data_IF_527716757794
#
_entry.id   IF_527716757794
#
_cell.length_a   1.000
_cell.length_b   1.000
_cell.length_c   1.000
_cell.angle_alpha   90.00
_cell.angle_beta   90.00
_cell.angle_gamma   90.00
#
_symmetry.space_group_name_H-M   'P 1'
#
loop_
_entity.id
_entity.type
_entity.pdbx_description
1 polymer ?
#
# COMPACT_ATOMS: atom_id res chain seq x y z
N UNK A 1 -53.09 -0.87 31.91
CA UNK A 1 -52.05 -1.20 31.87
C UNK A 1 -51.82 -2.81 32.36
N UNK A 2 -51.78 -3.37 33.22
CA UNK A 2 -51.59 -4.74 34.07
C UNK A 2 -52.70 -5.68 33.32
N UNK A 3 -53.79 -5.19 33.00
CA UNK A 3 -54.65 -6.70 32.61
C UNK A 3 -54.33 -6.50 31.11
N UNK A 4 -54.03 -5.41 30.02
CA UNK A 4 -53.73 -5.89 28.73
C UNK A 4 -52.06 -6.38 28.69
N UNK A 5 -51.67 -6.77 29.81
CA UNK A 5 -50.16 -7.29 29.71
C UNK A 5 -50.46 -8.66 30.28
N UNK A 6 -51.60 -9.28 30.96
CA UNK A 6 -52.17 -10.29 31.21
C UNK A 6 -52.96 -11.03 30.41
N UNK A 7 -53.46 -10.48 29.74
CA UNK A 7 -54.28 -10.94 28.62
C UNK A 7 -52.93 -11.41 27.27
N UNK A 8 -52.50 -10.30 26.71
CA UNK A 8 -51.01 -10.97 26.43
C UNK A 8 -50.47 -11.95 26.33
N UNK A 9 -49.91 -12.17 27.62
CA UNK A 9 -49.14 -13.62 28.10
C UNK A 9 -50.49 -14.82 28.05
N UNK A 10 -51.13 -13.96 28.27
CA UNK A 10 -52.14 -15.82 28.69
C UNK A 10 -52.44 -15.87 27.00
N UNK A 11 -52.53 -15.27 25.82
CA UNK A 11 -52.63 -15.64 24.25
C UNK A 11 -51.21 -16.21 24.02
N UNK A 12 -50.15 -15.64 24.02
CA UNK A 12 -49.04 -16.41 23.62
C UNK A 12 -48.44 -17.96 24.71
N UNK A 13 -49.04 -18.07 25.60
CA UNK A 13 -48.78 -19.11 26.30
C UNK A 13 -50.12 -20.07 25.91
N UNK A 14 -51.54 -19.53 25.51
CA UNK A 14 -52.50 -20.73 24.83
C UNK A 14 -52.16 -21.24 23.45
N UNK A 15 -50.89 -20.34 22.30
CA UNK A 15 -51.09 -20.71 20.98
C UNK A 15 -49.46 -21.09 21.03
N UNK A 16 -49.11 -22.47 21.59
CA UNK A 16 -47.21 -21.83 21.55
C UNK A 16 -46.82 -22.34 20.82
N UNK A 17 -47.07 -23.04 19.38
CA UNK A 17 -46.65 -22.82 18.46
C UNK A 17 -46.54 -21.63 17.35
N UNK A 18 -47.69 -21.10 17.40
CA UNK A 18 -47.68 -19.93 16.83
C UNK A 18 -46.67 -18.69 17.53
N UNK A 19 -46.76 -18.43 18.83
CA UNK A 19 -45.87 -17.91 19.86
C UNK A 19 -44.37 -18.52 19.44
N UNK A 20 -44.38 -19.58 19.72
CA UNK A 20 -42.37 -20.13 19.11
C UNK A 20 -42.18 -19.94 17.56
N UNK A 21 -43.18 -19.89 16.52
CA UNK A 21 -43.04 -19.06 15.34
C UNK A 21 -42.72 -17.79 14.59
N UNK A 22 -43.38 -16.65 15.69
CA UNK A 22 -43.62 -15.53 15.77
C UNK A 22 -42.18 -15.11 16.99
N UNK A 23 -41.67 -15.42 18.21
CA UNK A 23 -40.54 -15.52 18.02
C UNK A 23 -39.40 -15.52 17.82
N UNK A 24 -39.13 -16.96 16.98
CA UNK A 24 -38.56 -17.57 16.14
C UNK A 24 -37.97 -16.55 14.75
N UNK A 25 -38.91 -16.24 13.90
CA UNK A 25 -38.87 -15.37 13.49
C UNK A 25 -38.33 -13.87 13.70
N UNK A 26 -38.56 -13.34 14.50
CA UNK A 26 -37.52 -12.14 15.26
C UNK A 26 -36.45 -12.10 14.91
N UNK A 27 -36.37 -13.41 16.28
CA UNK A 27 -35.10 -13.74 16.56
C UNK A 27 -34.05 -13.89 15.24
N UNK A 28 -34.61 -14.68 14.24
CA UNK A 28 -33.90 -14.56 12.91
C UNK A 28 -33.57 -13.68 12.68
N UNK A 29 -35.10 -12.69 12.16
CA UNK A 29 -34.28 -11.24 11.75
C UNK A 29 -33.40 -10.17 12.38
N UNK A 30 -33.20 -10.31 13.99
CA UNK A 30 -32.48 -9.66 14.81
C UNK A 30 -31.25 -10.37 14.31
N UNK A 31 -31.49 -11.72 14.60
CA UNK A 31 -29.54 -11.97 14.00
C UNK A 31 -29.30 -11.87 12.93
N UNK A 32 -29.87 -12.06 11.66
CA UNK A 32 -28.94 -11.51 10.56
C UNK A 32 -28.86 -10.14 10.44
N UNK A 33 -29.68 -9.30 10.89
CA UNK A 33 -29.00 -7.38 11.06
C UNK A 33 -28.16 -7.66 11.74
N UNK A 34 -27.78 -8.38 13.25
CA UNK A 34 -26.77 -7.90 13.50
C UNK A 34 -25.46 -8.62 13.11
N UNK A 35 -25.55 -9.74 12.74
CA UNK A 35 -24.33 -9.75 11.89
C UNK A 35 -23.93 -9.35 10.91
N UNK A 36 -25.08 -9.02 9.90
CA UNK A 36 -24.73 -7.99 8.72
C UNK A 36 -23.93 -6.76 9.43
N UNK A 37 -24.66 -6.40 10.66
CA UNK A 37 -23.55 -4.95 10.93
C UNK A 37 -22.94 -5.21 11.66
N UNK A 38 -22.25 -6.19 11.96
CA UNK A 38 -21.07 -6.55 12.44
C UNK A 38 -19.96 -7.00 11.13
N UNK A 39 -20.05 -7.64 9.96
CA UNK A 39 -19.57 -8.02 9.11
C UNK A 39 -19.21 -6.25 8.57
N UNK A 40 -20.16 -5.28 8.17
CA UNK A 40 -19.74 -4.41 7.79
C UNK A 40 -18.68 -3.35 8.50
N UNK A 41 -19.46 -3.06 9.84
CA UNK A 41 -18.25 -2.82 10.92
C UNK A 41 -16.73 -3.53 10.85
N UNK A 42 -16.45 -4.77 10.65
CA UNK A 42 -15.46 -5.63 10.85
C UNK A 42 -14.63 -5.35 9.25
N UNK A 43 -15.54 -5.13 8.59
CA UNK A 43 -14.87 -5.37 7.28
C UNK A 43 -13.80 -3.65 7.14
N UNK A 44 -15.03 -2.78 7.60
CA UNK A 44 -14.75 -1.21 7.19
C UNK A 44 -13.42 -1.17 7.93
N UNK A 45 -13.23 -1.39 9.17
CA UNK A 45 -11.94 -1.49 10.50
C UNK A 45 -10.90 -1.61 9.72
N UNK A 46 -10.93 -3.00 9.39
CA UNK A 46 -9.92 -4.10 8.48
C UNK A 46 -9.62 -3.87 7.64
N UNK A 47 -9.89 -2.67 6.74
CA UNK A 47 -9.55 -1.92 5.43
C UNK A 47 -9.11 -0.83 5.67
N UNK A 48 -9.65 0.08 6.77
CA UNK A 48 -9.07 1.72 7.53
C UNK A 48 -7.56 1.14 8.29
N UNK A 49 -7.24 -0.23 8.97
CA UNK A 49 -6.20 -0.55 9.41
C UNK A 49 -4.81 -0.87 8.15
N UNK A 50 -5.32 -1.55 7.17
CA UNK A 50 -4.97 -2.05 6.05
C UNK A 50 -4.57 -1.11 5.00
N UNK A 51 -4.91 0.03 4.90
CA UNK A 51 -4.69 1.43 4.11
C UNK A 51 -4.02 2.27 4.87
N UNK A 52 -4.34 2.98 5.79
CA UNK A 52 -3.94 3.54 6.99
C UNK A 52 -2.69 3.62 7.56
N UNK A 53 -2.67 1.70 7.55
CA UNK A 53 -1.17 1.35 8.61
C UNK A 53 0.41 1.18 7.81
N UNK A 54 -0.39 1.36 6.10
CA UNK A 54 0.88 0.83 4.95
C UNK A 54 1.04 2.19 3.99
N UNK A 55 0.54 2.90 4.46
CA UNK A 55 0.93 4.16 3.68
C UNK A 55 1.23 5.37 4.14
N UNK A 56 2.21 6.29 3.69
CA UNK A 56 2.43 7.62 4.17
C UNK A 56 1.42 8.30 4.04
N UNK A 57 0.76 9.22 5.43
CA UNK A 57 -0.37 10.04 5.55
C UNK A 57 -0.14 11.18 4.40
N UNK A 58 1.28 11.54 4.56
CA UNK A 58 1.96 13.11 3.36
C UNK A 58 3.13 12.04 2.31
N UNK A 59 2.44 12.70 1.18
CA UNK A 59 3.86 12.15 0.55
C UNK A 59 4.03 13.50 -0.48
N UNK A 60 5.40 14.17 -0.24
CA UNK A 60 5.91 15.26 -0.99
C UNK A 60 6.38 15.03 -2.62
N UNK A 61 5.80 15.00 -3.73
CA UNK A 61 6.25 14.87 -5.00
C UNK A 61 6.90 16.43 -5.66
N UNK A 62 8.00 16.29 -6.57
CA UNK A 62 8.34 16.93 -7.29
C UNK A 62 7.29 18.04 -8.10
N UNK A 63 6.80 19.02 -7.95
CA UNK A 63 6.17 19.96 -8.87
C UNK A 63 6.17 19.61 -10.08
N UNK A 64 4.73 19.01 -10.43
CA UNK A 64 5.07 18.97 -12.21
C UNK A 64 5.33 20.27 -12.89
N UNK A 65 5.95 20.62 -13.34
CA UNK A 65 6.81 21.75 -14.30
C UNK A 65 5.56 22.00 -15.67
N UNK A 66 4.57 22.22 -16.03
CA UNK A 66 4.10 22.64 -16.96
C UNK A 66 4.60 23.69 -18.25
N UNK A 67 4.89 23.10 -19.29
CA UNK A 67 5.26 23.93 -20.48
C UNK A 67 4.70 25.26 -20.25
N UNK A 68 5.76 26.38 -19.92
CA UNK A 68 5.41 27.51 -20.26
C UNK A 68 5.41 28.34 -21.42
N UNK A 69 4.27 28.61 -22.36
CA UNK A 69 4.35 29.00 -23.29
C UNK A 69 4.72 30.37 -23.48
N UNK A 70 6.08 31.07 -23.99
CA UNK A 70 6.35 31.99 -24.27
C UNK A 70 5.75 33.17 -24.59
N UNK A 71 5.60 34.21 -24.70
CA UNK A 71 4.16 34.93 -25.18
C UNK A 71 4.88 35.08 -26.44
N UNK A 72 3.68 35.03 -27.46
CA UNK A 72 4.22 35.22 -28.79
C UNK A 72 4.28 37.10 -29.55
N UNK A 73 5.04 37.44 -30.04
CA UNK A 73 5.56 38.80 -30.70
C UNK A 73 3.70 38.66 -31.53
N UNK A 74 3.43 40.70 -31.66
CA UNK A 74 2.25 40.33 -32.08
C UNK A 74 2.65 40.42 -33.15
N UNK A 75 1.66 39.69 -33.89
CA UNK A 75 2.05 38.88 -35.54
C UNK A 75 2.36 38.05 -35.86
N UNK A 76 2.81 37.28 -35.40
CA UNK A 76 3.90 35.92 -35.57
C UNK A 76 3.06 34.33 -35.29
N UNK A 77 2.63 33.95 -36.60
CA UNK A 77 2.81 32.48 -36.96
C UNK A 77 3.01 31.95 -35.59
N UNK A 78 2.62 31.27 -34.58
CA UNK A 78 3.11 30.50 -33.49
C UNK A 78 3.08 29.10 -34.01
N UNK A 79 4.35 28.51 -34.14
CA UNK A 79 4.64 26.80 -34.32
C UNK A 79 4.86 26.42 -32.72
N UNK A 80 3.71 26.03 -32.23
CA UNK A 80 3.98 25.22 -30.97
C UNK A 80 4.57 23.66 -30.69
N UNK A 81 5.82 23.50 -30.91
CA UNK A 81 6.26 22.06 -30.53
C UNK A 81 6.47 21.65 -29.35
N UNK A 82 5.80 21.08 -28.15
CA UNK A 82 5.27 20.78 -27.26
C UNK A 82 6.25 19.49 -27.24
N UNK A 83 7.46 19.35 -27.17
CA UNK A 83 8.32 18.15 -26.73
C UNK A 83 8.35 17.67 -25.46
N UNK A 84 7.49 16.50 -25.05
CA UNK A 84 8.06 16.19 -23.37
C UNK A 84 9.32 15.45 -23.21
N UNK A 85 10.07 16.27 -22.42
CA UNK A 85 11.51 15.95 -22.03
C UNK A 85 11.29 14.23 -21.32
N UNK A 86 11.61 13.30 -22.72
CA UNK A 86 11.81 12.03 -22.15
C UNK A 86 12.72 11.75 -20.72
N UNK A 87 13.31 12.63 -20.24
CA UNK A 87 14.60 12.15 -19.44
C UNK A 87 14.49 13.05 -17.88
N UNK A 88 13.64 13.48 -18.12
CA UNK A 88 13.09 14.14 -16.36
C UNK A 88 13.14 13.78 -15.38
N UNK A 89 14.03 13.24 -14.78
CA UNK A 89 13.60 13.14 -13.26
C UNK A 89 13.50 13.37 -12.41
N UNK A 90 12.08 13.32 -12.38
CA UNK A 90 11.46 14.71 -11.29
C UNK A 90 12.19 14.17 -9.80
N UNK A 91 13.27 15.04 -9.25
CA UNK A 91 13.91 15.04 -8.37
C UNK A 91 13.21 16.36 -7.62
N UNK A 92 13.25 15.58 -6.00
CA UNK A 92 12.84 17.35 -4.81
C UNK A 92 14.78 17.76 -5.25
N UNK A 93 14.61 19.01 -5.77
CA UNK A 93 15.86 19.81 -5.17
C UNK A 93 16.17 20.06 -3.93
N UNK A 94 17.00 20.18 -3.13
CA UNK A 94 17.15 20.70 -1.60
C UNK A 94 16.47 19.64 -0.80
N UNK A 95 16.26 18.28 -1.11
CA UNK A 95 15.50 17.88 -0.28
C UNK A 95 16.19 17.93 1.26
N UNK A 96 17.02 17.99 1.42
CA UNK A 96 17.89 18.22 2.85
C UNK A 96 16.84 19.52 3.70
N UNK A 97 16.70 20.55 2.58
CA UNK A 97 15.50 21.78 3.36
C UNK A 97 14.62 21.05 3.81
N UNK A 98 13.88 20.39 3.15
CA UNK A 98 13.03 20.22 3.07
C UNK A 98 12.58 19.43 4.30
N UNK A 99 13.13 18.13 4.18
CA UNK A 99 13.36 17.68 5.75
C UNK A 99 13.36 18.41 6.75
N UNK A 100 14.06 19.42 6.48
CA UNK A 100 14.45 20.07 8.06
C UNK A 100 13.62 20.81 8.05
N UNK A 101 12.40 21.45 7.23
CA UNK A 101 11.41 22.42 7.47
C UNK A 101 10.40 21.19 8.06
N UNK A 102 10.19 20.27 7.64
CA UNK A 102 9.10 19.39 8.00
C UNK A 102 9.37 18.56 9.46
N UNK A 103 10.37 18.21 9.69
CA UNK A 103 11.02 17.70 11.01
C UNK A 103 10.69 18.89 12.01
N UNK A 104 10.04 20.04 11.81
CA UNK A 104 10.09 21.26 12.93
C UNK A 104 8.65 21.02 12.85
N UNK A 105 8.19 20.80 12.19
CA UNK A 105 6.28 20.69 12.20
C UNK A 105 5.74 20.03 12.95
N UNK A 106 5.25 20.65 14.20
CA UNK A 106 4.14 19.65 15.08
C UNK A 106 3.31 18.55 14.75
N UNK A 107 3.50 17.47 15.02
CA UNK A 107 2.70 16.42 15.00
C UNK A 107 3.01 15.30 13.41
N UNK A 108 4.66 15.59 13.02
CA UNK A 108 5.03 14.81 12.03
C UNK A 108 6.06 13.66 13.06
N UNK A 109 5.62 12.49 12.93
CA UNK A 109 6.36 11.65 13.81
C UNK A 109 7.13 11.03 13.07
N UNK A 110 7.69 10.89 11.81
CA UNK A 110 8.57 10.45 10.95
C UNK A 110 8.77 10.52 9.53
N UNK A 111 9.59 11.05 8.67
CA UNK A 111 9.97 11.87 7.50
C UNK A 111 10.99 10.51 6.81
N UNK A 112 10.62 10.50 6.03
CA UNK A 112 11.96 9.50 4.89
C UNK A 112 11.45 9.41 3.32
N UNK A 113 13.07 9.32 3.11
CA UNK A 113 13.01 9.75 1.86
C UNK A 113 12.83 8.44 0.62
N UNK A 114 11.95 8.38 0.01
CA UNK A 114 12.13 7.33 -1.35
C UNK A 114 12.74 7.86 -2.45
N UNK A 115 13.03 7.15 -2.93
CA UNK A 115 13.75 7.12 -4.60
C UNK A 115 13.09 5.79 -5.17
N UNK A 116 11.70 6.49 -6.15
CA UNK A 116 11.40 5.48 -7.14
C UNK A 116 11.73 5.20 -8.19
N UNK A 117 12.07 3.78 -9.11
CA UNK A 117 12.66 3.48 -10.24
C UNK A 117 12.08 2.67 -10.72
N UNK A 118 12.04 2.17 -11.96
CA UNK A 118 11.37 0.92 -12.96
C UNK A 118 12.86 -0.14 -12.81
N UNK A 119 12.85 -1.22 -13.05
CA UNK A 119 13.99 -2.19 -13.54
C UNK A 119 13.40 -3.51 -13.88
N UNK A 120 14.18 -4.49 -14.07
CA UNK A 120 13.69 -5.90 -14.62
C UNK A 120 14.65 -6.81 -13.47
N UNK A 121 14.18 -7.47 -13.10
CA UNK A 121 14.58 -8.87 -12.07
C UNK A 121 15.11 -9.83 -12.98
N UNK A 122 15.79 -10.26 -13.15
CA UNK A 122 16.55 -11.35 -13.73
C UNK A 122 16.95 -12.72 -13.08
N UNK A 123 16.49 -13.79 -13.40
CA UNK A 123 17.34 -15.13 -12.93
C UNK A 123 16.91 -16.17 -14.16
N UNK A 124 18.27 -16.51 -14.41
CA UNK A 124 17.80 -17.22 -15.16
C UNK A 124 17.74 -16.88 -16.43
N UNK A 125 16.86 -17.87 -17.30
CA UNK A 125 15.78 -17.33 -18.16
C UNK A 125 14.59 -16.49 -18.31
N UNK A 126 14.23 -16.47 -16.74
CA UNK A 126 13.04 -15.63 -16.60
C UNK A 126 13.52 -13.77 -16.43
N UNK A 127 13.07 -13.12 -16.78
CA UNK A 127 12.70 -12.12 -16.53
C UNK A 127 11.35 -11.30 -16.33
N UNK A 128 11.56 -10.37 -14.63
CA UNK A 128 10.09 -9.46 -14.80
C UNK A 128 9.88 -8.45 -14.36
N UNK A 129 9.36 -7.34 -14.71
CA UNK A 129 9.87 -5.65 -14.41
C UNK A 129 9.54 -6.14 -12.79
N UNK A 130 9.82 -4.94 -12.38
CA UNK A 130 9.41 -4.46 -11.22
C UNK A 130 10.08 -2.89 -10.39
N UNK A 131 9.29 -2.46 -9.80
CA UNK A 131 9.51 -1.74 -9.26
C UNK A 131 10.70 -0.79 -8.34
N UNK A 132 10.89 -0.53 -7.93
CA UNK A 132 12.92 -0.40 -7.29
C UNK A 132 12.30 0.60 -6.23
N UNK A 133 12.00 0.70 -5.12
CA UNK A 133 11.82 1.35 -3.94
C UNK A 133 13.11 1.71 -3.31
N UNK A 134 14.08 2.41 -3.31
CA UNK A 134 14.93 2.77 -2.56
C UNK A 134 14.89 3.20 -1.73
N UNK A 135 15.24 3.06 -0.18
CA UNK A 135 14.71 3.50 1.00
C UNK A 135 16.13 3.63 1.91
N UNK A 136 15.95 4.50 3.14
CA UNK A 136 17.25 4.59 3.78
C UNK A 136 16.96 3.25 5.05
N UNK A 137 17.75 2.72 4.98
CA UNK A 137 17.54 1.46 6.24
C UNK A 137 17.52 1.90 7.56
N UNK A 138 17.56 2.89 8.10
CA UNK A 138 17.79 3.08 9.42
C UNK A 138 15.86 3.91 9.82
N UNK A 139 15.55 4.20 8.74
CA UNK A 139 14.13 4.43 8.40
C UNK A 139 13.04 4.20 7.72
N UNK A 140 13.30 2.30 7.59
CA UNK A 140 12.68 1.58 6.96
C UNK A 140 11.26 1.37 7.51
N UNK A 141 11.33 0.92 8.80
CA UNK A 141 10.39 0.90 10.00
C UNK A 141 9.07 2.14 9.87
N UNK A 142 9.76 3.09 9.75
CA UNK A 142 8.57 4.22 10.04
C UNK A 142 8.38 4.76 8.28
N UNK A 143 8.18 4.12 7.50
CA UNK A 143 7.36 4.17 6.49
C UNK A 143 6.69 2.83 5.97
N UNK A 144 6.99 2.05 6.37
CA UNK A 144 6.11 0.71 6.21
C UNK A 144 6.61 -0.06 7.43
N UNK A 145 5.05 -0.58 7.97
CA UNK A 145 5.39 -1.73 9.09
C UNK A 145 6.01 -3.27 8.16
N UNK A 146 7.29 -2.87 7.74
CA UNK A 146 8.00 -4.28 7.02
C UNK A 146 8.17 -5.19 7.73
N UNK A 147 8.83 -4.78 9.14
CA UNK A 147 8.76 -5.69 10.20
C UNK A 147 7.77 -6.50 10.38
N UNK A 148 6.40 -6.41 10.61
CA UNK A 148 5.23 -6.90 10.36
C UNK A 148 4.94 -8.20 9.38
N UNK A 149 5.23 -7.61 8.09
CA UNK A 149 4.93 -7.96 7.07
C UNK A 149 6.17 -8.86 6.71
N UNK A 150 7.68 -8.78 6.85
CA UNK A 150 8.14 -10.21 6.85
C UNK A 150 7.63 -11.14 6.82
N UNK A 151 8.27 -12.60 5.77
CA UNK A 151 7.61 -13.89 5.68
C UNK A 151 8.68 -15.08 6.12
N UNK A 152 10.14 -14.59 5.88
CA UNK A 152 10.97 -15.60 5.68
C UNK A 152 12.30 -14.59 5.44
N UNK A 153 13.29 -14.45 6.44
CA UNK A 153 14.35 -13.81 6.22
C UNK A 153 14.67 -12.45 7.44
N UNK A 154 15.36 -11.34 7.38
CA UNK A 154 15.65 -10.25 8.00
C UNK A 154 15.34 -9.22 7.67
N UNK A 155 14.38 -7.90 7.76
CA UNK A 155 14.05 -7.04 7.47
C UNK A 155 15.43 -6.27 7.71
N UNK A 156 16.21 -6.42 7.29
CA UNK A 156 17.48 -5.48 6.90
C UNK A 156 18.09 -5.57 5.40
N UNK A 157 18.32 -3.90 5.61
CA UNK A 157 18.93 -3.94 4.14
C UNK A 157 20.09 -3.38 4.44
N UNK A 158 20.90 -3.94 3.84
CA UNK A 158 22.38 -3.65 3.50
C UNK A 158 22.78 -2.93 1.78
N UNK A 159 23.70 -2.40 1.65
CA UNK A 159 24.12 -1.85 0.40
C UNK A 159 23.78 -2.45 -0.80
N UNK A 160 24.15 -3.65 -0.66
CA UNK A 160 23.41 -5.04 -1.68
C UNK A 160 22.72 -5.82 -1.29
N UNK A 161 21.41 -5.48 -0.70
CA UNK A 161 20.64 -6.31 -0.07
C UNK A 161 19.31 -6.17 -0.54
N UNK A 162 18.47 -6.50 -0.94
CA UNK A 162 16.98 -6.66 -1.31
C UNK A 162 16.29 -7.17 -0.50
N UNK A 163 15.21 -6.42 -0.65
CA UNK A 163 13.68 -7.78 0.10
C UNK A 163 12.65 -7.21 -1.05
N UNK A 164 12.64 -8.30 -1.21
CA UNK A 164 11.44 -9.00 -2.14
C UNK A 164 10.03 -9.22 -2.26
N UNK A 165 8.85 -9.15 -2.49
CA UNK A 165 7.68 -10.06 -1.97
C UNK A 165 7.76 -11.58 -2.62
N UNK A 166 6.91 -11.84 -1.99
CA UNK A 166 6.90 -13.64 -1.75
C UNK A 166 5.99 -14.01 -2.79
N UNK A 167 5.34 -13.37 -3.48
CA UNK A 167 4.60 -13.72 -5.17
C UNK A 167 5.90 -13.24 -6.04
N UNK A 168 7.16 -12.25 -6.08
CA UNK A 168 8.12 -12.09 -6.72
C UNK A 168 8.72 -13.35 -6.77
N UNK A 169 9.33 -13.41 -5.52
CA UNK A 169 10.38 -14.74 -5.20
C UNK A 169 9.71 -15.67 -5.54
N UNK A 170 8.62 -16.53 -5.80
CA UNK A 170 7.98 -17.50 -6.39
C UNK A 170 7.79 -17.66 -7.43
N UNK A 171 7.50 -16.70 -8.30
CA UNK A 171 7.52 -16.49 -9.59
C UNK A 171 8.95 -16.52 -10.69
N UNK A 172 9.69 -16.50 -9.67
CA UNK A 172 11.21 -16.41 -10.12
C UNK A 172 11.78 -17.84 -9.51
N UNK A 173 11.23 -18.25 -8.93
CA UNK A 173 12.29 -19.36 -7.67
C UNK A 173 13.36 -19.02 -6.98
N UNK A 174 13.71 -18.10 -6.75
CA UNK A 174 13.96 -17.42 -5.35
C UNK A 174 13.92 -17.80 -4.17
N UNK A 175 15.23 -17.81 -3.49
CA UNK A 175 15.14 -17.78 -1.97
C UNK A 175 16.05 -16.72 -1.31
N UNK A 176 15.76 -16.60 0.03
CA UNK A 176 16.29 -15.60 0.74
C UNK A 176 18.06 -16.23 0.98
N UNK A 177 18.76 -15.07 0.51
CA UNK A 177 20.37 -15.92 0.78
C UNK A 177 20.55 -15.67 -0.86
N UNK A 178 19.87 -16.34 -1.50
CA UNK A 178 20.56 -16.05 -3.43
C UNK A 178 20.64 -14.95 -3.82
N UNK A 179 21.62 -14.67 -5.12
CA UNK A 179 21.48 -13.68 -5.26
C UNK A 179 20.75 -13.03 -6.24
N UNK A 180 20.50 -11.83 -6.96
CA UNK A 180 19.56 -11.81 -8.66
C UNK A 180 20.16 -10.40 -8.51
N UNK A 181 19.78 -10.39 -10.22
CA UNK A 181 20.62 -9.63 -10.92
C UNK A 181 19.35 -8.51 -11.24
N UNK A 182 19.49 -7.11 -11.37
CA UNK A 182 18.64 -6.06 -11.00
C UNK A 182 19.31 -5.26 -12.49
N UNK A 183 18.54 -4.94 -13.12
CA UNK A 183 18.72 -4.02 -14.66
C UNK A 183 17.87 -2.88 -14.64
N UNK A 184 18.12 -1.54 -14.48
CA UNK A 184 17.77 -0.54 -14.20
C UNK A 184 17.23 -0.08 -15.79
N UNK A 185 16.46 1.24 -15.45
CA UNK A 185 15.71 1.86 -16.80
C UNK A 185 16.88 2.10 -17.70
N UNK A 186 18.28 2.45 -17.08
CA UNK A 186 19.41 2.81 -18.20
C UNK A 186 20.23 1.72 -18.08
N UNK A 187 19.95 0.47 -18.26
CA UNK A 187 21.02 -0.77 -18.54
C UNK A 187 21.79 -0.78 -17.47
N UNK A 188 21.88 -0.41 -16.62
CA UNK A 188 23.36 -0.07 -15.43
C UNK A 188 22.24 -1.69 -14.31
N UNK A 189 23.67 -3.16 -14.36
CA UNK A 189 22.82 -3.96 -13.67
C UNK A 189 24.20 -3.91 -12.44
N UNK A 190 23.44 -4.51 -11.64
CA UNK A 190 24.09 -4.86 -10.07
C UNK A 190 23.15 -6.39 -9.58
N UNK A 191 23.97 -7.07 -9.26
CA UNK A 191 23.88 -7.76 -8.15
C UNK A 191 23.37 -7.69 -6.75
N UNK A 192 22.00 -8.08 -6.13
CA UNK A 192 21.90 -7.66 -4.89
C UNK A 192 21.45 -8.65 -4.48
N UNK A 193 21.73 -9.08 -2.74
CA UNK A 193 21.65 -10.49 -2.46
C UNK A 193 19.89 -10.44 -1.34
N UNK A 194 19.05 -11.31 -1.96
CA UNK A 194 17.67 -11.33 -1.02
C UNK A 194 18.03 -11.47 0.30
N UNK A 195 18.00 -10.36 1.19
CA UNK A 195 18.04 -10.27 2.47
C UNK A 195 16.63 -11.20 3.19
N UNK A 196 14.84 -10.96 3.04
CA UNK A 196 14.19 -10.75 2.99
C UNK A 196 13.08 -11.01 2.25
N UNK A 197 11.63 -12.31 2.28
CA UNK A 197 10.82 -11.96 1.50
C UNK A 197 9.58 -11.29 2.44
N UNK A 198 9.16 -10.44 1.89
CA UNK A 198 7.90 -9.93 2.67
C UNK A 198 6.48 -10.54 2.02
N UNK A 199 4.98 -10.27 2.74
CA UNK A 199 3.95 -10.08 1.89
C UNK A 199 2.81 -8.99 2.58
N UNK A 200 2.58 -8.23 1.55
CA UNK A 200 1.70 -7.23 2.31
C UNK A 200 -0.07 -7.71 2.22
N UNK A 201 -0.18 -8.75 1.55
CA UNK A 201 -0.78 -9.62 1.37
C UNK A 201 -2.02 -8.98 0.17
N UNK A 202 -1.21 -8.67 -0.48
CA UNK A 202 -1.99 -7.65 -1.77
C UNK A 202 -0.74 -8.22 -2.90
N UNK A 203 -1.38 -9.50 -3.86
CA UNK A 203 -0.23 -10.26 -4.63
C UNK A 203 0.10 -9.00 -5.70
N UNK A 204 -0.43 -8.25 -6.46
CA UNK A 204 -0.10 -7.40 -7.61
C UNK A 204 0.59 -6.47 -6.79
N UNK A 205 0.98 -6.25 -5.58
CA UNK A 205 2.15 -5.58 -5.05
C UNK A 205 3.56 -6.17 -4.67
N UNK A 206 3.27 -7.28 -4.16
CA UNK A 206 4.18 -8.60 -4.18
C UNK A 206 5.10 -9.21 -4.77
N UNK A 207 4.31 -9.09 -6.04
CA UNK A 207 4.81 -9.33 -7.36
C UNK A 207 5.39 -8.49 -8.22
N UNK A 208 5.54 -7.16 -7.60
CA UNK A 208 6.54 -6.21 -8.68
C UNK A 208 6.90 -5.32 -7.76
N UNK A 209 7.10 -4.81 -6.47
CA UNK A 209 7.74 -3.96 -5.50
C UNK A 209 9.20 -5.13 -4.76
N UNK A 210 10.43 -4.12 -4.96
CA UNK A 210 11.16 -4.59 -4.47
C UNK A 210 12.14 -2.82 -3.73
N UNK A 211 12.41 -3.60 -2.32
CA UNK A 211 13.09 -2.45 -1.54
C UNK A 211 14.75 -2.83 -1.64
N UNK A 212 15.09 -1.86 -1.52
CA UNK A 212 16.59 -1.54 -1.90
C UNK A 212 17.33 -0.30 -0.96
#
# INVERSE_FOLDING_TARGET
>A
MRFDLKVALRYLLSNRLQSALLIGGVAIAVMVYTFNAALINGLAEFQIQRVVGSSSHVTIEPAKIAPVLAPAADGAERLVVSQRALERREQIKQWRTVEQVIDTIPGVTGVSLNIIGTGLVSRGQQTLPVMLKGVEPARLSAIAPIDDTIVEGEPRLGLNDVLIGRKLAADLGIRVGQPIFITSEQGRERTLTVRGLYSTGVESLDGRLAYV
#
